data_IF_617678636114
#
_entry.id   IF_617678636114
#
_cell.length_a   1.000
_cell.length_b   1.000
_cell.length_c   1.000
_cell.angle_alpha   90.00
_cell.angle_beta   90.00
_cell.angle_gamma   90.00
#
_symmetry.space_group_name_H-M   'P 1'
#
loop_
_entity.id
_entity.type
_entity.pdbx_description
1 polymer ?
#
# COMPACT_ATOMS: atom_id res chain seq x y z
N UNK A 1 19.25 40.06 0.63
CA UNK A 1 17.92 39.83 1.31
C UNK A 1 16.89 38.27 0.33
N UNK A 2 18.12 37.92 -0.26
CA UNK A 2 18.05 36.87 -1.05
C UNK A 2 17.94 35.23 -0.51
N UNK A 3 18.60 35.01 0.25
CA UNK A 3 18.90 33.46 0.74
C UNK A 3 18.01 33.49 2.39
N UNK A 4 16.61 34.19 2.30
CA UNK A 4 15.83 33.86 3.45
C UNK A 4 15.05 33.06 2.08
N UNK A 5 14.77 33.35 1.46
CA UNK A 5 13.23 33.05 -0.33
C UNK A 5 13.62 31.67 -0.48
N UNK A 6 14.93 31.11 -0.95
CA UNK A 6 15.53 29.79 -1.54
C UNK A 6 15.47 28.82 -0.69
N UNK A 7 15.51 28.93 0.83
CA UNK A 7 15.28 27.71 1.98
C UNK A 7 13.83 27.84 2.02
N UNK A 8 12.97 28.25 1.46
CA UNK A 8 11.40 27.97 1.73
C UNK A 8 11.31 27.51 0.52
N UNK A 9 11.28 27.95 -0.43
CA UNK A 9 11.19 27.12 -2.06
C UNK A 9 11.86 26.05 -1.60
N UNK A 10 13.00 25.29 -1.31
CA UNK A 10 13.56 24.38 -1.53
C UNK A 10 12.89 23.14 -0.04
N UNK A 11 11.85 23.49 0.73
CA UNK A 11 11.62 22.93 1.72
C UNK A 11 10.17 22.97 1.10
N UNK A 12 9.56 23.58 0.64
CA UNK A 12 8.26 23.43 -0.22
C UNK A 12 8.37 22.62 -1.71
N UNK A 13 9.76 22.91 -2.31
CA UNK A 13 9.65 21.65 -3.40
C UNK A 13 9.96 20.32 -2.79
N UNK A 14 10.90 20.14 -1.68
CA UNK A 14 10.63 18.88 -1.02
C UNK A 14 9.73 18.22 -0.41
N UNK A 15 8.82 18.90 0.21
CA UNK A 15 7.27 18.83 0.70
C UNK A 15 6.47 18.60 -0.08
N UNK A 16 6.35 19.04 -1.59
CA UNK A 16 5.54 18.86 -2.79
C UNK A 16 6.24 17.42 -2.85
N UNK A 17 7.13 17.40 -3.33
CA UNK A 17 7.71 16.03 -3.89
C UNK A 17 7.56 14.89 -2.92
N UNK A 18 7.93 15.18 -1.72
CA UNK A 18 7.06 14.01 -0.46
C UNK A 18 5.78 13.89 -0.96
N UNK A 19 5.17 14.45 -0.84
CA UNK A 19 3.74 14.60 -0.91
C UNK A 19 3.24 14.08 -2.45
N UNK A 20 3.93 14.45 -3.67
CA UNK A 20 3.73 13.37 -4.71
C UNK A 20 4.05 11.98 -4.65
N UNK A 21 4.91 11.63 -3.59
CA UNK A 21 5.66 10.16 -3.81
C UNK A 21 4.46 9.05 -3.01
N UNK A 22 4.19 10.00 -1.82
CA UNK A 22 2.94 9.40 -0.77
C UNK A 22 1.95 8.80 -1.49
N UNK A 23 1.45 9.69 -2.42
CA UNK A 23 0.12 9.43 -3.17
C UNK A 23 0.44 8.00 -4.21
N UNK A 24 2.02 7.71 -4.40
CA UNK A 24 1.65 6.89 -5.34
C UNK A 24 1.77 5.46 -4.66
N UNK A 25 1.76 5.40 -3.37
CA UNK A 25 1.21 4.40 -2.17
C UNK A 25 0.27 4.77 -1.82
N UNK A 26 -1.27 3.90 -2.31
CA UNK A 26 -2.47 3.41 -1.65
C UNK A 26 -2.31 2.37 -0.46
N UNK A 27 -2.08 2.78 1.03
CA UNK A 27 -2.01 1.52 2.04
C UNK A 27 -3.72 1.56 2.37
N UNK A 28 -3.30 -0.14 2.46
CA UNK A 28 -4.87 -0.54 2.87
C UNK A 28 -4.16 -1.92 3.99
N UNK A 29 -4.19 -1.46 5.25
CA UNK A 29 -4.04 -2.26 6.04
C UNK A 29 -4.38 -3.56 6.11
N UNK A 30 -5.75 -4.03 5.67
CA UNK A 30 -6.00 -5.36 5.46
C UNK A 30 -5.27 -6.33 4.27
N UNK A 31 -4.85 -5.92 3.64
CA UNK A 31 -3.84 -5.72 2.72
C UNK A 31 -2.31 -6.16 3.03
N UNK A 32 -2.02 -5.08 3.48
CA UNK A 32 -0.24 -5.38 4.30
C UNK A 32 -0.59 -6.60 5.54
N UNK A 33 -1.34 -6.81 6.03
CA UNK A 33 -2.04 -7.93 7.27
C UNK A 33 -1.81 -9.46 6.56
N UNK A 34 -2.75 -9.52 4.88
CA UNK A 34 -2.62 -10.67 4.60
C UNK A 34 -1.57 -10.91 3.63
N UNK A 35 -0.72 -9.83 3.33
CA UNK A 35 0.80 -10.25 2.91
C UNK A 35 1.74 -10.47 3.90
N UNK A 36 1.82 -9.66 4.92
CA UNK A 36 2.39 -10.18 5.38
C UNK A 36 2.41 -11.71 6.16
N UNK A 37 0.81 -12.65 6.26
CA UNK A 37 0.60 -13.57 6.70
C UNK A 37 1.27 -14.97 5.00
N UNK A 38 1.05 -14.31 4.12
CA UNK A 38 1.60 -14.93 2.90
C UNK A 38 3.29 -15.02 2.88
N UNK A 39 4.02 -14.26 3.63
CA UNK A 39 5.42 -14.59 3.51
C UNK A 39 5.64 -15.38 5.21
N UNK A 40 4.85 -15.23 5.80
CA UNK A 40 4.58 -16.53 6.66
C UNK A 40 4.76 -18.07 6.99
N UNK A 41 4.20 -18.12 5.41
CA UNK A 41 3.45 -19.44 5.13
C UNK A 41 4.89 -20.35 3.97
N UNK A 42 4.56 -21.51 4.19
CA UNK A 42 5.38 -22.01 2.87
C UNK A 42 4.42 -22.23 2.01
N UNK A 43 4.18 -21.73 0.87
CA UNK A 43 2.94 -22.05 0.14
C UNK A 43 3.91 -22.55 -1.58
N UNK A 44 3.95 -24.10 -1.57
CA UNK A 44 4.70 -24.80 -2.40
C UNK A 44 3.70 -24.90 -3.58
N UNK A 45 2.85 -24.50 -3.69
CA UNK A 45 1.84 -24.77 -4.80
C UNK A 45 1.28 -23.98 -5.14
N UNK A 46 1.77 -22.57 -4.96
CA UNK A 46 1.42 -21.25 -5.41
C UNK A 46 -0.10 -20.41 -5.17
N UNK A 47 -0.41 -21.33 -3.66
CA UNK A 47 -2.20 -20.67 -3.79
C UNK A 47 -2.07 -19.56 -3.30
N UNK A 48 -1.31 -18.27 -2.79
CA UNK A 48 -1.33 -17.54 -2.23
C UNK A 48 -0.83 -16.16 -3.45
N UNK A 49 -0.63 -16.90 -4.62
CA UNK A 49 -0.03 -16.02 -5.87
C UNK A 49 -0.50 -14.55 -6.48
N UNK A 50 -2.10 -14.67 -5.90
CA UNK A 50 -2.69 -13.80 -6.03
C UNK A 50 -2.68 -12.60 -5.13
N UNK A 51 -1.99 -12.64 -4.29
CA UNK A 51 -1.85 -11.87 -3.08
C UNK A 51 -0.54 -11.07 -3.30
N UNK A 52 -0.94 -10.08 -3.96
CA UNK A 52 -0.23 -9.50 -4.55
C UNK A 52 0.18 -7.55 -3.78
N UNK A 53 0.53 -7.17 -2.55
CA UNK A 53 0.84 -6.15 -2.26
C UNK A 53 0.53 -4.84 -3.26
N UNK A 54 1.00 -4.94 -4.64
CA UNK A 54 0.81 -3.35 -5.89
C UNK A 54 -1.17 -3.27 -6.36
N UNK A 55 -1.45 -4.61 -5.32
CA UNK A 55 -2.95 -4.46 -5.45
C UNK A 55 -4.03 -4.24 -4.46
N UNK A 56 -4.53 -2.98 -4.26
CA UNK A 56 -4.74 -2.09 -3.48
C UNK A 56 -6.02 -2.92 -2.86
N UNK A 57 -6.92 -3.49 -3.56
CA UNK A 57 -8.00 -3.86 -2.94
C UNK A 57 -8.04 -5.43 -2.67
N UNK A 58 -7.86 -5.74 -1.47
CA UNK A 58 -7.56 -7.34 -1.02
C UNK A 58 -8.74 -8.20 -1.94
N UNK A 59 -9.47 -7.95 -1.31
CA UNK A 59 -11.09 -7.96 -2.25
C UNK A 59 -10.89 -9.01 -3.72
N UNK A 60 -9.76 -8.46 -4.07
CA UNK A 60 -9.75 -9.06 -5.42
C UNK A 60 -8.54 -10.33 -5.87
N UNK A 61 -7.92 -10.56 -4.28
CA UNK A 61 -6.98 -11.77 -4.44
C UNK A 61 -8.15 -13.02 -3.83
N UNK A 62 -7.56 -14.25 -5.10
CA UNK A 62 -7.58 -15.64 -4.51
C UNK A 62 -8.01 -15.79 -2.80
N UNK A 63 -9.45 -16.85 -2.96
CA UNK A 63 -9.61 -17.15 -1.18
C UNK A 63 -9.64 -16.18 -0.24
N UNK A 64 -9.69 -14.82 -0.55
CA UNK A 64 -10.11 -13.42 0.09
C UNK A 64 -11.98 -13.32 0.16
N UNK A 65 -12.44 -13.34 1.48
CA UNK A 65 -13.58 -13.11 0.96
C UNK A 65 -14.08 -11.89 1.41
N UNK A 66 -14.59 -10.71 1.01
CA UNK A 66 -15.03 -9.73 1.52
C UNK A 66 -16.81 -9.38 1.50
N UNK A 67 -17.24 -8.39 2.17
CA UNK A 67 -18.15 -8.00 2.63
C UNK A 67 -18.96 -6.70 1.42
N UNK A 68 -19.71 -5.98 1.71
CA UNK A 68 -20.65 -5.23 0.75
C UNK A 68 -19.71 -3.98 0.80
N UNK A 69 -18.49 -3.84 1.86
CA UNK A 69 -18.33 -2.36 2.35
C UNK A 69 -16.76 -3.00 1.84
N UNK A 70 -16.79 -4.07 0.56
CA UNK A 70 -15.11 -4.16 0.54
C UNK A 70 -14.45 -4.59 2.10
N UNK A 71 -14.49 -4.87 2.62
CA UNK A 71 -13.12 -5.11 4.21
C UNK A 71 -13.54 -6.86 4.29
N UNK A 72 -12.12 -6.94 4.30
CA UNK A 72 -12.07 -8.70 4.54
C UNK A 72 -12.79 -9.71 5.80
N UNK A 73 -13.39 -10.64 5.16
CA UNK A 73 -14.30 -11.15 6.48
C UNK A 73 -14.29 -12.84 6.66
N UNK A 74 -12.96 -13.25 5.37
CA UNK A 74 -12.44 -14.77 5.57
C UNK A 74 -11.07 -14.70 4.68
N UNK A 75 -10.06 -15.65 5.10
CA UNK A 75 -9.60 -16.21 4.19
C UNK A 75 -9.48 -17.65 4.27
#
# INVERSE_FOLDING_TARGET
MAFRNYRWELLAASLTLTIALIHLVEANSEGDALYALRQSLSDPDHVLQSWDPTLVNPCTWFHVTCNQDNRVTRV
#
